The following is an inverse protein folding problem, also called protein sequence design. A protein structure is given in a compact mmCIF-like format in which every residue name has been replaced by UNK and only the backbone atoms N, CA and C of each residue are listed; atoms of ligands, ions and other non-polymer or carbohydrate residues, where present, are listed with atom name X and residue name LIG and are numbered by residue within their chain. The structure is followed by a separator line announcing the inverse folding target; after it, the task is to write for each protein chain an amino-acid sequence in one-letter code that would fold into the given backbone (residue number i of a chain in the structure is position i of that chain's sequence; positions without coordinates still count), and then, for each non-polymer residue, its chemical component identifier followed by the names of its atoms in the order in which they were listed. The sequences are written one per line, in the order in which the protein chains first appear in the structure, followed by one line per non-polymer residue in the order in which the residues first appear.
data_IF_178559380657
#
_entry.id   IF_178559380657
#
_cell.length_a   1.000
_cell.length_b   1.000
_cell.length_c   1.000
_cell.angle_alpha   90.00
_cell.angle_beta   90.00
_cell.angle_gamma   90.00
#
_symmetry.space_group_name_H-M   'P 1'
#
loop_
_entity.id
_entity.type
_entity.pdbx_description
1 polymer ?
#
# COMPACT_ATOMS: atom_id res chain seq x y z
N UNK A 1 -18.25 -21.89 -7.25
CA UNK A 1 -16.83 -22.94 -7.80
C UNK A 1 -15.93 -22.42 -6.72
N UNK A 2 -15.49 -20.68 -6.57
CA UNK A 2 -14.52 -20.47 -5.75
C UNK A 2 -14.29 -21.37 -4.21
N UNK A 3 -15.74 -22.20 -3.56
CA UNK A 3 -15.67 -22.46 -2.65
C UNK A 3 -15.46 -23.93 -2.60
N UNK A 4 -15.40 -24.41 -3.75
CA UNK A 4 -14.81 -25.69 -4.38
C UNK A 4 -13.66 -25.87 -4.61
N UNK A 5 -13.21 -25.24 -5.28
CA UNK A 5 -11.83 -24.80 -5.33
C UNK A 5 -11.07 -24.49 -4.20
N UNK A 6 -11.08 -24.72 -2.96
CA UNK A 6 -10.85 -24.60 -1.79
C UNK A 6 -10.67 -23.11 -1.05
N UNK A 7 -11.35 -22.15 -1.51
CA UNK A 7 -11.29 -20.99 -0.79
C UNK A 7 -12.20 -20.76 0.19
N UNK A 8 -11.66 -20.35 1.34
CA UNK A 8 -12.86 -19.84 2.23
C UNK A 8 -13.72 -18.68 2.19
N UNK A 9 -14.64 -18.78 1.93
CA UNK A 9 -15.55 -17.22 1.93
C UNK A 9 -16.39 -17.39 3.49
N UNK A 10 -16.30 -16.08 4.12
CA UNK A 10 -16.59 -16.18 5.84
C UNK A 10 -18.44 -16.26 5.46
N UNK A 11 -18.68 -15.36 4.88
CA UNK A 11 -19.95 -14.73 4.68
C UNK A 11 -20.24 -14.59 2.76
N UNK A 12 -20.48 -15.80 2.19
CA UNK A 12 -20.58 -15.91 0.95
C UNK A 12 -21.44 -14.81 0.20
N UNK A 13 -22.77 -14.86 0.49
CA UNK A 13 -23.93 -13.64 0.45
C UNK A 13 -23.13 -12.80 0.30
N UNK A 14 -21.98 -11.86 0.79
CA UNK A 14 -21.66 -10.81 1.03
C UNK A 14 -20.62 -10.23 0.06
N UNK A 15 -20.24 -11.39 -0.54
CA UNK A 15 -18.79 -11.51 -1.57
C UNK A 15 -19.34 -11.19 -2.96
N UNK A 16 -18.74 -10.23 -3.59
CA UNK A 16 -18.61 -9.75 -5.20
C UNK A 16 -17.65 -10.15 -5.97
N UNK A 17 -18.09 -11.25 -6.79
CA UNK A 17 -17.12 -11.24 -7.69
C UNK A 17 -17.63 -10.80 -9.02
N UNK A 18 -16.09 -10.48 -9.90
CA UNK A 18 -16.45 -9.91 -11.66
C UNK A 18 -16.48 -11.68 -12.35
N UNK A 19 -17.07 -11.68 -13.66
CA UNK A 19 -16.89 -12.55 -14.16
C UNK A 19 -15.91 -13.36 -14.24
N UNK A 20 -14.18 -12.74 -14.02
CA UNK A 20 -12.82 -13.14 -14.40
C UNK A 20 -12.11 -13.19 -12.90
N UNK A 21 -12.40 -13.09 -11.79
CA UNK A 21 -11.85 -12.89 -10.77
C UNK A 21 -11.48 -14.70 -10.40
N UNK A 22 -9.74 -14.59 -10.51
CA UNK A 22 -8.90 -15.66 -10.15
C UNK A 22 -8.93 -15.81 -7.99
N UNK A 23 -8.89 -17.20 -8.07
CA UNK A 23 -9.00 -16.90 -6.41
C UNK A 23 -8.20 -18.41 -6.23
N UNK A 24 -6.71 -18.40 -5.63
CA UNK A 24 -5.95 -19.61 -5.31
C UNK A 24 -6.69 -20.53 -4.34
N UNK A 25 -6.75 -21.75 -4.10
CA UNK A 25 -6.82 -22.71 -2.80
C UNK A 25 -6.15 -22.06 -1.39
N UNK A 26 -7.12 -21.83 -0.03
CA UNK A 26 -6.82 -21.51 1.50
C UNK A 26 -6.61 -20.41 1.43
N UNK A 27 -7.26 -19.26 -0.05
CA UNK A 27 -7.28 -18.27 0.62
C UNK A 27 -8.43 -17.82 1.41
N UNK A 28 -8.39 -16.79 2.33
CA UNK A 28 -9.62 -16.44 3.15
C UNK A 28 -10.28 -15.35 2.72
N UNK A 29 -11.73 -15.04 2.66
CA UNK A 29 -11.94 -13.92 2.09
C UNK A 29 -13.26 -13.35 3.10
N UNK A 30 -13.38 -12.07 3.37
CA UNK A 30 -14.09 -11.96 4.37
C UNK A 30 -15.36 -11.02 4.32
N UNK A 31 -16.19 -10.59 4.88
CA UNK A 31 -17.59 -10.14 4.90
C UNK A 31 -17.23 -8.65 3.79
N UNK A 32 -18.33 -8.86 2.70
CA UNK A 32 -18.56 -7.56 1.94
C UNK A 32 -17.03 -6.45 1.27
N UNK A 33 -16.46 -8.04 0.72
CA UNK A 33 -15.52 -8.01 -0.15
C UNK A 33 -16.04 -7.59 -1.66
N UNK A 34 -15.41 -6.47 -2.57
CA UNK A 34 -15.74 -6.87 -4.24
C UNK A 34 -14.77 -6.46 -5.19
N UNK A 35 -14.73 -7.58 -5.62
CA UNK A 35 -13.46 -7.93 -6.77
C UNK A 35 -14.48 -7.47 -8.35
N UNK A 36 -13.97 -6.43 -8.56
CA UNK A 36 -13.65 -5.67 -10.01
C UNK A 36 -13.16 -6.84 -10.93
N UNK A 37 -12.97 -6.36 -12.55
CA UNK A 37 -12.60 -6.80 -13.31
C UNK A 37 -11.06 -7.35 -13.15
N UNK A 38 -10.65 -8.26 -13.47
CA UNK A 38 -9.03 -8.64 -13.93
C UNK A 38 -8.12 -8.97 -12.66
N UNK A 39 -9.00 -9.28 -11.33
CA UNK A 39 -8.51 -9.42 -9.97
C UNK A 39 -7.72 -10.63 -9.98
N UNK A 40 -6.45 -11.32 -9.67
CA UNK A 40 -6.00 -12.43 -9.28
C UNK A 40 -5.46 -12.42 -8.51
N UNK A 41 -5.58 -13.50 -7.24
CA UNK A 41 -5.00 -14.02 -6.04
C UNK A 41 -4.38 -15.24 -5.88
N UNK A 42 -3.98 -15.12 -5.04
CA UNK A 42 -2.56 -16.52 -4.88
C UNK A 42 -3.07 -17.39 -3.99
N UNK A 43 -2.84 -18.43 -3.32
CA UNK A 43 -3.13 -19.65 -2.27
C UNK A 43 -2.79 -18.57 -1.29
N UNK A 44 -3.89 -18.88 -0.15
CA UNK A 44 -3.13 -18.63 1.19
C UNK A 44 -3.58 -17.35 1.23
N UNK A 45 -3.45 -16.26 0.79
CA UNK A 45 -4.19 -15.02 0.48
C UNK A 45 -5.14 -14.49 1.71
N UNK A 46 -4.92 -13.65 2.57
CA UNK A 46 -6.27 -13.18 3.33
C UNK A 46 -6.87 -11.48 2.83
N UNK A 47 -7.87 -11.38 2.57
CA UNK A 47 -8.78 -10.69 1.79
C UNK A 47 -9.81 -10.10 3.13
N UNK A 48 -9.35 -8.80 3.73
CA UNK A 48 -9.84 -8.49 4.89
C UNK A 48 -11.35 -7.57 4.37
N UNK A 49 -12.48 -7.93 5.22
CA UNK A 49 -13.86 -6.96 5.23
C UNK A 49 -13.27 -5.90 4.54
N UNK A 50 -14.47 -5.28 3.69
CA UNK A 50 -14.75 -4.20 2.90
C UNK A 50 -13.66 -3.62 1.88
N UNK A 51 -12.76 -4.86 1.53
CA UNK A 51 -12.07 -4.24 0.64
C UNK A 51 -12.20 -4.13 -0.64
N UNK A 52 -11.83 -3.49 -1.68
CA UNK A 52 -12.62 -3.00 -2.84
C UNK A 52 -11.38 -3.37 -3.90
N UNK A 53 -10.76 -4.36 -4.75
CA UNK A 53 -9.86 -4.69 -5.70
C UNK A 53 -10.66 -5.22 -7.12
N UNK A 54 -9.37 -4.12 -8.07
CA UNK A 54 -9.80 -4.28 -9.23
C UNK A 54 -8.29 -3.85 -9.97
N UNK A 55 -8.70 -5.20 -10.94
CA UNK A 55 -7.27 -4.97 -11.88
C UNK A 55 -5.91 -5.80 -10.99
N UNK A 56 -6.01 -6.03 -9.82
CA UNK A 56 -5.06 -6.33 -8.83
C UNK A 56 -4.41 -7.87 -9.38
N UNK A 57 -3.12 -7.94 -9.02
CA UNK A 57 -2.45 -9.21 -8.84
C UNK A 57 -1.59 -9.01 -7.27
N UNK A 58 -2.41 -10.14 -6.66
CA UNK A 58 -1.77 -10.61 -4.97
C UNK A 58 -1.55 -11.93 -5.09
N UNK A 59 0.22 -11.82 -4.35
CA UNK A 59 0.50 -12.93 -4.21
C UNK A 59 0.36 -14.07 -3.50
N UNK A 60 1.03 -14.81 -2.75
CA UNK A 60 0.84 -16.00 -2.04
C UNK A 60 0.82 -15.20 -0.45
N UNK A 61 -0.05 -15.39 0.44
CA UNK A 61 -0.01 -15.20 1.81
C UNK A 61 -0.03 -13.51 1.63
N UNK A 62 -0.36 -12.90 1.25
CA UNK A 62 -0.86 -11.33 1.66
C UNK A 62 -1.62 -10.99 2.08
N UNK A 63 -1.45 -9.87 2.78
CA UNK A 63 -2.80 -9.69 4.44
C UNK A 63 -3.18 -7.97 3.32
N UNK A 64 -4.40 -8.40 2.74
CA UNK A 64 -5.40 -7.15 2.19
C UNK A 64 -6.61 -6.71 3.26
N UNK A 65 -6.23 -4.98 3.15
CA UNK A 65 -7.24 -4.68 4.20
C UNK A 65 -7.49 -4.56 5.35
N UNK A 66 -8.50 -4.32 6.49
CA UNK A 66 -9.74 -4.00 5.50
C UNK A 66 -9.57 -2.92 5.17
N UNK A 67 -10.72 -2.22 4.55
CA UNK A 67 -10.99 -1.63 3.71
C UNK A 67 -9.85 -1.02 2.85
N UNK A 68 -9.42 -1.56 2.06
CA UNK A 68 -7.94 -1.45 1.21
C UNK A 68 -9.01 -0.90 -0.12
N UNK A 69 -8.09 -0.39 -0.54
CA UNK A 69 -8.72 -0.20 -2.22
C UNK A 69 -7.58 0.03 -3.00
N UNK A 70 -7.48 -1.43 -4.02
CA UNK A 70 -6.60 -1.63 -4.89
C UNK A 70 -6.91 -1.72 -6.38
N UNK A 71 -6.22 -0.79 -7.23
CA UNK A 71 -6.62 -0.55 -8.45
C UNK A 71 -5.83 -0.62 -9.47
N UNK A 72 -6.20 -1.07 -10.81
CA UNK A 72 -5.24 -1.34 -11.94
C UNK A 72 -3.76 -1.04 -11.84
N UNK A 73 -3.19 -2.37 -11.95
CA UNK A 73 -1.55 -2.16 -12.05
C UNK A 73 -1.18 -2.23 -10.27
N UNK A 74 -2.18 -2.44 -9.46
CA UNK A 74 -1.54 -3.05 -8.08
C UNK A 74 -1.09 -4.06 -8.54
N UNK A 75 0.33 -4.27 -7.68
CA UNK A 75 0.88 -5.47 -8.23
C UNK A 75 1.38 -6.31 -6.78
N UNK A 76 1.39 -7.15 -5.76
CA UNK A 76 1.78 -7.34 -4.51
C UNK A 76 1.98 -8.72 -4.45
N UNK A 77 3.58 -8.35 -4.31
CA UNK A 77 4.64 -9.77 -4.28
C UNK A 77 4.18 -10.76 -2.55
N UNK A 78 5.05 -11.09 -2.69
CA UNK A 78 4.53 -12.86 -1.51
C UNK A 78 4.50 -11.70 -0.11
N UNK A 79 3.61 -12.51 0.66
CA UNK A 79 3.52 -11.75 2.03
C UNK A 79 3.13 -10.41 2.23
N UNK A 80 3.57 -9.60 1.34
CA UNK A 80 2.83 -7.68 1.33
C UNK A 80 1.41 -7.95 2.03
N UNK A 81 1.69 -6.76 2.72
CA UNK A 81 0.51 -6.52 3.38
C UNK A 81 0.03 -4.79 3.24
N UNK A 82 -0.92 -4.93 2.59
CA UNK A 82 -1.99 -3.62 2.19
C UNK A 82 -3.23 -3.59 3.56
N UNK A 83 -2.89 -2.64 4.35
CA UNK A 83 -3.94 -2.24 5.69
C UNK A 83 -5.13 -1.31 5.10
N UNK A 84 -5.49 -1.00 6.53
CA UNK A 84 -7.23 -0.06 6.43
C UNK A 84 -6.73 1.14 5.67
N UNK A 85 -7.58 1.16 4.93
CA UNK A 85 -7.97 2.43 4.24
C UNK A 85 -6.14 3.17 3.47
N UNK A 86 -6.14 2.06 2.94
CA UNK A 86 -5.04 2.20 2.29
C UNK A 86 -5.44 1.89 0.46
N UNK A 87 -4.90 2.86 0.06
CA UNK A 87 -5.25 2.59 -1.57
C UNK A 87 -3.57 2.70 -2.45
N UNK A 88 -3.97 1.90 -3.24
CA UNK A 88 -2.66 1.09 -4.09
C UNK A 88 -2.77 0.84 -5.55
N UNK A 89 -2.22 1.81 -6.58
CA UNK A 89 -2.42 1.80 -8.32
C UNK A 89 -1.50 2.24 -8.94
N UNK A 90 -1.13 1.38 -9.74
CA UNK A 90 -0.34 0.96 -10.69
C UNK A 90 1.07 1.04 -10.08
N UNK A 91 1.26 0.13 -8.99
CA UNK A 91 2.85 0.00 -7.71
C UNK A 91 2.58 -1.00 -7.85
N UNK A 92 3.95 -1.09 -7.56
CA UNK A 92 4.18 -2.83 -6.97
C UNK A 92 4.88 -2.48 -5.37
N UNK A 93 4.22 -3.79 -4.66
CA UNK A 93 4.95 -3.26 -3.27
C UNK A 93 5.33 -5.14 -2.99
N UNK A 94 6.61 -4.98 -2.92
CA UNK A 94 7.52 -6.18 -2.81
C UNK A 94 7.65 -7.20 -1.49
N UNK A 95 8.12 -8.39 -1.62
CA UNK A 95 8.52 -9.11 -0.47
C UNK A 95 8.27 -8.42 0.84
N UNK A 96 7.20 -9.25 1.38
CA UNK A 96 6.80 -8.92 3.33
C UNK A 96 6.67 -7.40 3.39
N UNK A 97 6.43 -6.30 2.13
CA UNK A 97 6.52 -5.05 2.09
C UNK A 97 5.35 -4.63 3.08
N UNK A 98 5.08 -3.34 3.78
CA UNK A 98 4.05 -3.23 4.74
C UNK A 98 3.61 -1.72 4.47
N UNK A 99 2.11 -1.39 3.97
CA UNK A 99 1.72 -0.41 4.00
C UNK A 99 0.32 -0.71 4.45
N UNK A 100 -0.11 -0.12 5.77
CA UNK A 100 -0.72 -0.59 6.78
C UNK A 100 -1.92 0.50 7.06
N UNK A 101 -1.74 1.70 6.36
CA UNK A 101 -2.25 2.65 7.34
C UNK A 101 -2.86 3.85 6.34
N UNK A 102 -3.71 4.36 6.10
CA UNK A 102 -3.97 5.55 5.64
C UNK A 102 -2.98 6.07 4.77
N UNK A 103 -2.78 5.19 3.55
CA UNK A 103 -1.97 5.64 2.65
C UNK A 103 -2.56 5.90 1.48
N UNK A 104 -1.65 6.67 0.46
CA UNK A 104 -1.50 6.55 -1.05
C UNK A 104 -0.73 6.45 -1.26
N UNK A 105 -0.36 4.75 -2.73
CA UNK A 105 0.48 4.26 -3.31
C UNK A 105 0.36 4.77 -4.41
N UNK A 106 0.89 5.34 -5.66
CA UNK A 106 0.34 5.56 -6.72
C UNK A 106 1.26 5.86 -7.51
N UNK A 107 1.51 4.81 -8.66
CA UNK A 107 3.12 4.98 -10.06
C UNK A 107 4.01 4.54 -8.81
N UNK A 108 4.19 4.02 -8.42
CA UNK A 108 5.32 3.39 -7.46
C UNK A 108 5.92 1.85 -7.33
N UNK A 109 7.25 1.54 -6.80
CA UNK A 109 7.67 0.69 -5.94
C UNK A 109 8.03 0.83 -4.59
N UNK A 110 7.65 -0.44 -4.14
CA UNK A 110 8.11 -0.37 -2.57
C UNK A 110 8.62 -1.48 -2.35
N UNK A 111 10.14 -1.80 -2.01
CA UNK A 111 11.02 -2.57 -1.71
C UNK A 111 10.90 -3.38 -0.72
N UNK A 112 11.21 -4.66 -0.97
CA UNK A 112 11.22 -5.77 0.19
C UNK A 112 11.41 -5.21 1.80
N UNK A 113 10.32 -6.09 2.42
CA UNK A 113 10.47 -5.77 3.92
C UNK A 113 10.26 -3.82 3.85
N UNK A 114 10.38 -3.07 3.34
CA UNK A 114 10.29 -2.06 3.64
C UNK A 114 8.75 -1.29 4.51
N UNK A 115 8.80 -0.51 5.33
CA UNK A 115 7.65 -0.32 6.12
C UNK A 115 7.25 1.46 5.67
N UNK A 116 6.38 1.37 5.46
CA UNK A 116 5.41 2.61 5.31
C UNK A 116 4.61 3.03 5.87
N UNK A 117 4.63 4.17 6.84
CA UNK A 117 4.42 4.78 7.58
C UNK A 117 3.06 5.70 7.55
N UNK A 118 2.03 5.42 8.74
CA UNK A 118 0.77 5.50 8.10
C UNK A 118 0.84 7.32 7.60
N UNK A 119 -0.86 7.85 6.93
CA UNK A 119 -0.56 8.85 5.95
C UNK A 119 0.56 9.38 5.01
N UNK A 120 1.12 8.21 4.44
CA UNK A 120 2.06 8.32 3.81
C UNK A 120 1.71 8.68 1.76
N UNK A 121 1.89 9.83 1.12
CA UNK A 121 1.84 9.69 -0.19
C UNK A 121 2.60 9.75 -0.89
N UNK A 122 2.71 8.89 -2.19
CA UNK A 122 3.29 9.07 -3.20
C UNK A 122 2.55 10.19 -3.86
N UNK A 123 3.71 11.50 -3.87
CA UNK A 123 2.90 12.70 -4.60
C UNK A 123 3.39 12.51 -6.35
N UNK A 124 2.60 11.41 -7.36
CA UNK A 124 2.43 11.35 -8.21
C UNK A 124 2.76 12.27 -9.36
N UNK A 125 1.76 13.19 -9.26
CA UNK A 125 1.03 13.93 -10.09
C UNK A 125 1.36 15.16 -9.74
N UNK A 126 1.63 15.99 -10.82
CA UNK A 126 2.25 17.61 -10.94
C UNK A 126 0.73 18.30 -11.53
N UNK A 127 -0.25 17.73 -12.01
CA UNK A 127 -1.37 18.60 -12.38
C UNK A 127 -1.54 18.16 -13.85
N UNK A 128 -0.08 17.94 -14.48
CA UNK A 128 -0.50 17.70 -16.13
C UNK A 128 0.53 16.52 -16.08
N UNK A 129 1.31 16.07 -15.79
CA UNK A 129 1.94 14.76 -15.72
C UNK A 129 2.26 13.79 -14.52
N UNK A 130 2.23 12.64 -14.60
CA UNK A 130 2.33 11.42 -13.59
C UNK A 130 3.70 11.54 -13.62
N UNK A 131 4.36 11.06 -12.15
CA UNK A 131 5.65 10.19 -11.95
C UNK A 131 6.07 9.69 -10.87
N UNK A 132 7.54 9.00 -11.27
CA UNK A 132 7.88 7.86 -11.07
C UNK A 132 8.30 7.96 -8.97
N UNK A 133 7.87 7.15 -7.79
CA UNK A 133 8.15 7.17 -6.60
C UNK A 133 8.78 5.51 -6.25
N UNK A 134 10.20 5.48 -6.44
CA UNK A 134 11.63 4.32 -5.92
C UNK A 134 11.67 4.44 -4.34
N UNK A 135 11.08 3.41 -3.70
CA UNK A 135 11.64 2.90 -2.33
C UNK A 135 12.49 1.60 -2.34
N UNK A 136 13.47 1.64 -1.59
CA UNK A 136 14.50 0.60 -1.55
C UNK A 136 13.76 -0.49 -0.47
N UNK A 137 14.96 -1.33 -0.43
CA UNK A 137 14.53 -3.08 0.17
C UNK A 137 14.85 -2.31 1.67
N UNK A 138 13.64 -2.39 2.37
CA UNK A 138 14.51 -2.28 3.95
C UNK A 138 14.35 -0.91 4.47
N UNK A 139 13.56 0.07 3.89
CA UNK A 139 13.38 1.47 3.79
C UNK A 139 12.47 1.81 4.88
N UNK A 140 12.40 2.55 5.67
CA UNK A 140 11.33 2.75 6.78
C UNK A 140 11.06 4.72 6.21
N UNK A 141 9.65 4.64 6.28
CA UNK A 141 9.24 5.79 5.74
C UNK A 141 7.99 6.34 6.98
N UNK A 142 8.54 7.42 7.34
CA UNK A 142 7.96 8.27 8.50
C UNK A 142 6.79 8.52 8.54
N UNK A 143 5.71 8.63 9.27
CA UNK A 143 4.40 8.79 9.60
C UNK A 143 4.07 10.30 8.82
N UNK A 144 2.98 10.45 8.00
CA UNK A 144 2.56 11.46 7.09
C UNK A 144 3.87 12.24 6.77
N UNK A 145 4.72 11.53 5.55
CA UNK A 145 5.41 11.75 4.96
C UNK A 145 4.55 11.56 3.51
N UNK A 146 5.18 13.10 2.50
CA UNK A 146 5.00 13.61 1.39
C UNK A 146 6.25 13.10 0.33
N UNK A 147 6.23 12.30 -0.63
CA UNK A 147 7.25 11.85 -1.56
C UNK A 147 7.09 12.30 -2.74
N UNK A 148 7.63 13.58 -3.09
CA UNK A 148 7.36 14.46 -4.26
C UNK A 148 8.12 13.66 -5.47
N UNK A 149 7.40 13.24 -6.84
CA UNK A 149 7.70 12.70 -7.53
C UNK A 149 8.43 13.26 -8.32
N UNK A 150 9.26 13.33 -9.33
CA UNK A 150 10.06 11.62 -9.57
C UNK A 150 10.99 11.72 -7.57
N UNK A 151 11.35 10.56 -7.11
CA UNK A 151 12.35 10.57 -6.46
C UNK A 151 12.59 9.01 -5.67
N UNK A 152 13.60 8.69 -5.50
CA UNK A 152 14.19 7.54 -4.69
C UNK A 152 14.97 7.77 -3.24
N UNK A 153 14.12 6.66 -3.17
CA UNK A 153 14.72 6.43 -1.29
C UNK A 153 15.58 4.81 -1.43
N UNK A 154 16.91 5.33 -1.08
CA UNK A 154 17.51 4.52 -1.13
C UNK A 154 17.22 3.23 0.02
N UNK A 155 17.94 2.11 0.08
CA UNK A 155 18.22 0.78 0.38
C UNK A 155 18.24 1.25 1.83
N UNK A 156 17.41 0.33 3.37
CA UNK A 156 17.91 0.72 3.97
C UNK A 156 17.61 2.48 4.47
N UNK A 157 17.28 3.28 3.65
CA UNK A 157 16.75 4.61 4.08
C UNK A 157 15.85 5.16 5.07
N UNK A 158 15.98 5.85 5.39
CA UNK A 158 14.87 6.40 6.54
C UNK A 158 14.47 8.25 6.57
N UNK A 159 13.07 7.79 6.57
CA UNK A 159 12.03 9.67 6.33
C UNK A 159 11.87 9.76 7.09
N UNK A 160 12.23 10.99 8.06
CA UNK A 160 11.70 10.88 9.17
C UNK A 160 10.43 11.69 9.36
N UNK A 161 9.22 11.20 10.18
CA UNK A 161 7.41 11.83 10.33
C UNK A 161 7.75 13.40 10.07
N UNK A 162 6.30 13.22 8.96
CA UNK A 162 6.13 14.82 8.68
C UNK A 162 7.14 15.57 7.53
N UNK A 163 7.65 14.31 6.86
CA UNK A 163 8.88 15.29 6.11
C UNK A 163 7.82 15.84 4.63
N UNK A 164 8.34 16.66 3.81
CA UNK A 164 8.48 16.52 2.29
C UNK A 164 9.69 16.64 1.68
N UNK A 165 9.85 15.15 0.88
CA UNK A 165 10.87 15.01 0.43
C UNK A 165 10.57 15.50 -1.16
N UNK A 166 11.64 15.81 -1.60
CA UNK A 166 11.85 16.30 -2.86
C UNK A 166 13.11 15.89 -3.40
N UNK A 167 13.75 15.49 -3.06
CA UNK A 167 15.29 14.88 -3.44
C UNK A 167 15.51 13.90 -3.36
N UNK A 168 16.15 12.70 -3.93
CA UNK A 168 16.52 11.76 -3.67
C UNK A 168 17.42 11.00 -2.92
N UNK A 169 17.34 9.88 -2.02
CA UNK A 169 17.82 10.10 -0.62
C UNK A 169 18.41 8.50 -0.65
N UNK A 170 20.09 9.08 -0.27
CA UNK A 170 20.76 7.81 -0.50
C UNK A 170 20.62 6.67 0.41
N UNK A 171 21.41 5.27 0.01
CA UNK A 171 21.10 4.06 0.83
C UNK A 171 21.67 4.48 1.87
N UNK A 172 20.98 3.88 3.35
CA UNK A 172 21.46 4.20 4.67
C UNK A 172 21.20 5.43 5.67
N UNK A 173 20.68 6.52 4.46
CA UNK A 173 20.48 7.62 4.82
C UNK A 173 19.26 7.94 5.47
N UNK A 174 19.36 9.07 6.72
CA UNK A 174 18.05 9.64 7.26
C UNK A 174 17.98 10.96 6.89
N UNK A 175 17.34 11.33 6.28
CA UNK A 175 16.15 12.53 5.40
C UNK A 175 15.54 13.05 6.31
N UNK A 176 14.71 14.54 6.96
CA UNK A 176 13.72 15.14 7.13
C UNK A 176 13.84 16.15 6.30
N UNK A 177 12.60 16.19 5.91
CA UNK A 177 11.94 17.66 5.20
C UNK A 177 10.87 18.61 6.16
N UNK A 178 11.16 18.72 7.18
CA UNK A 178 10.01 19.64 7.88
C UNK A 178 10.73 20.95 8.34
N UNK A 179 10.09 21.93 8.94
CA UNK A 179 10.24 22.92 9.42
C UNK A 179 10.51 22.76 10.84
N UNK A 180 12.10 23.87 11.20
CA UNK A 180 12.18 23.26 12.82
C UNK A 180 10.94 23.82 13.79
N UNK A 181 10.77 22.89 14.41
CA UNK A 181 9.74 23.31 15.63
C UNK A 181 10.41 24.69 16.36
N UNK A 182 9.17 25.60 16.55
CA UNK A 182 9.21 26.81 17.51
C UNK A 182 7.99 26.38 18.28
N UNK A 183 8.61 26.38 19.66
CA UNK A 183 7.46 26.18 20.87
C UNK A 183 7.43 27.98 21.49
N UNK A 184 6.09 28.36 21.46
CA UNK A 184 5.72 29.91 22.24
C UNK A 184 5.08 29.34 23.34
N UNK A 185 5.27 29.23 24.34
CA UNK A 185 4.57 29.52 25.96
C UNK A 185 3.79 30.72 25.65
N UNK A 186 2.79 30.13 26.83
CA UNK A 186 1.69 30.62 26.89
C UNK A 186 0.63 30.95 25.39
N UNK A 187 0.88 31.37 25.01
CA UNK A 187 0.58 31.00 23.59
C UNK A 187 -0.98 30.60 22.78
N UNK A 188 -0.94 29.11 23.21
CA UNK A 188 -1.79 28.12 23.11
C UNK A 188 -3.13 27.93 23.88
N UNK A 189 -3.31 29.13 25.29
CA UNK A 189 -4.12 29.27 25.74
C UNK A 189 -4.98 30.32 24.77
N UNK A 190 -6.34 30.23 24.58
CA UNK A 190 -7.39 31.49 24.42
C UNK A 190 -7.49 32.46 25.74
#
# INVERSE_FOLDING_TARGET
EAMLSGVTLIAPETVYFSHDTEIGADAVVEPNVWFGPGVRIATGARIHAFSHIEGATIAANCDVGPFARLRPGADLKQKAKVGNFCEVKQATIEEGAKVNHLTYIGDARIGAGANIGAGTITCNYDGYSKFFTDIGEGAFIGSNSSLVAPVSIGNGGYIASGSVITESVPDDALAFGRARQKTIPGKGKE
#
